data_IF_765018105631
#
_entry.id   IF_765018105631
#
_cell.length_a   1.000
_cell.length_b   1.000
_cell.length_c   1.000
_cell.angle_alpha   90.00
_cell.angle_beta   90.00
_cell.angle_gamma   90.00
#
_symmetry.space_group_name_H-M   'P 1'
#
loop_
_entity.id
_entity.type
_entity.pdbx_description
1 polymer ?
#
# COMPACT_ATOMS: atom_id res chain seq x y z
N UNK A 1 2.10 31.86 -20.44
CA UNK A 1 2.80 33.37 -19.71
C UNK A 1 1.77 34.27 -20.12
N UNK A 2 1.42 34.67 -18.66
CA UNK A 2 0.16 36.02 -19.44
C UNK A 2 0.88 37.15 -19.04
N UNK A 3 1.39 37.45 -20.43
CA UNK A 3 1.67 39.00 -20.34
C UNK A 3 0.65 40.09 -19.28
N UNK A 4 1.12 41.05 -18.73
CA UNK A 4 0.53 42.08 -17.52
C UNK A 4 0.21 43.35 -18.92
N UNK A 5 -1.38 43.36 -19.11
CA UNK A 5 -1.60 44.75 -19.78
C UNK A 5 -1.66 45.65 -18.89
N UNK A 6 -0.62 46.49 -19.17
CA UNK A 6 -0.59 47.37 -18.15
C UNK A 6 -1.14 48.81 -18.48
N UNK A 7 -2.60 49.69 -18.52
CA UNK A 7 -2.64 50.38 -18.83
C UNK A 7 -1.26 51.63 -19.60
N UNK A 8 -1.76 52.50 -20.61
CA UNK A 8 -0.97 53.26 -21.27
C UNK A 8 0.57 53.70 -20.82
N UNK A 9 -0.41 54.35 -19.06
CA UNK A 9 0.39 55.73 -18.44
C UNK A 9 1.13 54.11 -17.26
N UNK A 10 1.43 53.22 -17.19
CA UNK A 10 1.93 52.35 -16.32
C UNK A 10 3.23 51.48 -17.09
N UNK A 11 4.59 51.70 -16.78
CA UNK A 11 5.50 51.00 -17.16
C UNK A 11 6.75 50.36 -16.37
N UNK A 12 7.06 49.31 -16.51
CA UNK A 12 8.10 49.10 -15.01
C UNK A 12 7.83 48.61 -13.81
N UNK A 13 8.45 48.90 -12.97
CA UNK A 13 8.28 48.63 -11.28
C UNK A 13 6.48 48.99 -11.37
N UNK A 14 6.08 50.13 -11.67
CA UNK A 14 4.59 50.61 -11.55
C UNK A 14 3.31 49.69 -11.97
N UNK A 15 3.62 48.90 -12.97
CA UNK A 15 3.11 48.09 -13.10
C UNK A 15 2.91 46.71 -12.50
N UNK A 16 3.83 46.26 -11.43
CA UNK A 16 3.59 45.57 -10.00
C UNK A 16 2.87 46.16 -8.73
N UNK A 17 2.46 47.80 -8.77
CA UNK A 17 1.30 48.06 -8.20
C UNK A 17 0.10 47.81 -8.28
N UNK A 18 -0.37 47.45 -9.65
CA UNK A 18 -1.41 46.99 -10.32
C UNK A 18 -1.10 45.15 -9.86
N UNK A 19 -0.21 44.76 -9.69
CA UNK A 19 -0.53 43.27 -9.61
C UNK A 19 -1.23 43.20 -7.96
N UNK A 20 -2.57 42.81 -7.99
CA UNK A 20 -3.11 42.37 -6.74
C UNK A 20 -2.06 41.26 -5.76
N UNK A 21 -2.31 41.11 -4.62
CA UNK A 21 -1.70 40.12 -3.73
C UNK A 21 -2.59 39.16 -3.35
N UNK A 22 -2.29 37.96 -3.29
CA UNK A 22 -3.22 36.86 -2.42
C UNK A 22 -3.57 37.37 -0.99
N UNK A 23 -4.77 36.82 -0.84
CA UNK A 23 -5.11 37.33 0.32
C UNK A 23 -4.84 35.92 1.24
N UNK A 24 -5.46 36.05 2.20
CA UNK A 24 -4.97 34.79 3.45
C UNK A 24 -6.11 33.38 2.97
N UNK A 25 -5.32 32.91 3.45
CA UNK A 25 -6.09 31.27 2.75
C UNK A 25 -7.50 31.10 3.56
N UNK A 26 -8.51 31.05 2.78
CA UNK A 26 -9.80 30.48 3.80
C UNK A 26 -9.32 29.45 4.67
N UNK A 27 -10.18 28.90 5.84
CA UNK A 27 -10.00 28.07 6.40
C UNK A 27 -10.53 26.50 5.36
N UNK A 28 -10.00 25.39 5.46
CA UNK A 28 -10.17 24.61 5.00
C UNK A 28 -11.47 23.85 5.25
N UNK A 29 -12.12 23.28 4.14
CA UNK A 29 -13.37 22.60 4.27
C UNK A 29 -13.32 21.50 5.26
N UNK A 30 -14.36 20.57 5.06
CA UNK A 30 -14.62 19.38 5.86
C UNK A 30 -14.54 18.80 4.78
N UNK A 31 -14.07 17.58 5.08
CA UNK A 31 -13.43 16.13 3.53
C UNK A 31 -14.94 15.94 3.38
N UNK A 32 -14.30 16.67 2.18
CA UNK A 32 -16.03 15.54 0.99
C UNK A 32 -15.24 14.66 0.30
N UNK A 33 -16.05 12.89 0.18
CA UNK A 33 -17.32 12.67 1.64
C UNK A 33 -16.58 12.50 3.05
N UNK A 34 -17.08 12.50 3.99
CA UNK A 34 -17.15 12.55 5.54
C UNK A 34 -16.45 11.06 5.71
N UNK A 35 -16.94 9.93 5.17
CA UNK A 35 -16.39 8.68 5.05
C UNK A 35 -16.64 8.05 3.73
N UNK A 36 -16.09 6.83 3.63
CA UNK A 36 -15.72 5.86 2.79
C UNK A 36 -14.31 5.32 2.42
N UNK A 37 -13.88 3.99 1.74
CA UNK A 37 -12.48 3.16 1.61
C UNK A 37 -12.59 4.42 0.39
N UNK A 38 -13.12 5.24 -0.13
CA UNK A 38 -12.61 6.10 -1.13
C UNK A 38 -11.04 7.07 -0.96
N UNK A 39 -10.14 6.87 -2.22
CA UNK A 39 -9.42 7.02 -2.50
C UNK A 39 -9.44 9.13 -2.48
N UNK A 40 -10.51 9.31 -3.12
CA UNK A 40 -11.02 10.77 -3.01
C UNK A 40 -11.25 11.66 -2.20
N UNK A 41 -10.94 11.22 -0.63
CA UNK A 41 -11.97 12.42 0.33
C UNK A 41 -10.67 13.39 0.11
N UNK A 42 -11.35 14.56 -0.08
CA UNK A 42 -10.48 15.48 -0.23
C UNK A 42 -11.40 16.97 0.45
N UNK A 43 -10.45 17.40 0.96
CA UNK A 43 -10.86 19.30 1.15
C UNK A 43 -10.28 20.54 0.72
N UNK A 44 -10.80 21.16 0.34
CA UNK A 44 -10.33 22.32 -0.69
C UNK A 44 -10.56 23.69 0.33
N UNK A 45 -9.78 24.59 0.23
CA UNK A 45 -9.62 25.93 0.77
C UNK A 45 -9.23 26.71 -0.87
N UNK A 46 -9.97 27.97 -0.83
CA UNK A 46 -9.90 29.63 -1.85
C UNK A 46 -9.48 30.08 -0.77
N UNK A 47 -8.86 31.35 -2.07
CA UNK A 47 -8.32 32.55 -1.40
C UNK A 47 -8.57 33.88 -2.63
N UNK A 48 -9.05 34.90 -2.02
CA UNK A 48 -9.38 36.06 -2.94
C UNK A 48 -7.94 36.37 -3.76
N UNK A 49 -8.19 37.63 -4.72
CA UNK A 49 -7.09 38.43 -5.18
C UNK A 49 -7.59 39.78 -4.65
N UNK A 50 -6.40 40.62 -3.85
CA UNK A 50 -6.51 41.56 -3.05
C UNK A 50 -6.12 42.22 -3.92
N UNK A 51 -6.95 42.91 -5.30
CA UNK A 51 -6.63 43.77 -6.38
C UNK A 51 -7.25 43.39 -7.98
N UNK A 52 -6.47 43.81 -9.44
CA UNK A 52 -7.09 43.66 -10.20
C UNK A 52 -6.90 42.62 -11.13
N UNK A 53 -5.17 41.63 -10.82
CA UNK A 53 -4.84 40.07 -10.89
C UNK A 53 -4.00 39.84 -10.29
N UNK A 54 -3.79 38.51 -9.76
CA UNK A 54 -2.94 37.99 -9.05
C UNK A 54 -2.39 36.47 -9.73
N UNK A 55 -0.62 36.83 -9.85
CA UNK A 55 -0.03 35.56 -10.51
C UNK A 55 -0.43 34.23 -9.98
N UNK A 56 -0.58 33.69 -10.95
CA UNK A 56 -0.96 32.05 -10.28
C UNK A 56 -2.01 31.28 -11.10
N UNK A 57 -2.93 31.99 -11.87
CA UNK A 57 -3.66 31.39 -12.54
C UNK A 57 -4.79 30.99 -11.33
N UNK A 58 -5.43 29.39 -11.27
CA UNK A 58 -6.02 28.51 -10.23
C UNK A 58 -5.17 28.69 -9.15
N UNK A 59 -4.25 29.76 -8.84
CA UNK A 59 -3.34 29.41 -7.47
C UNK A 59 -4.64 30.40 -6.46
N UNK A 60 -5.89 30.52 -6.96
CA UNK A 60 -7.07 30.99 -5.71
C UNK A 60 -7.70 29.66 -5.48
N UNK A 61 -7.22 28.24 -5.79
CA UNK A 61 -7.84 27.17 -4.90
C UNK A 61 -6.98 25.67 -4.90
N UNK A 62 -6.68 25.61 -3.56
CA UNK A 62 -5.98 24.51 -3.01
C UNK A 62 -7.02 23.33 -2.86
N UNK A 63 -6.70 22.20 -3.12
CA UNK A 63 -7.52 20.52 -2.75
C UNK A 63 -6.20 19.76 -2.50
N UNK A 64 -6.42 19.18 -1.17
CA UNK A 64 -5.70 18.27 -0.25
C UNK A 64 -6.49 17.21 0.14
N UNK A 65 -5.74 15.72 0.17
CA UNK A 65 -6.51 14.44 0.22
C UNK A 65 -6.88 14.59 2.00
N UNK A 66 -7.66 13.87 2.10
CA UNK A 66 -7.58 13.64 3.24
C UNK A 66 -7.59 12.34 4.10
N UNK A 67 -6.95 11.59 4.99
CA UNK A 67 -7.33 10.32 5.64
C UNK A 67 -8.22 9.84 5.22
N UNK A 68 -7.88 8.73 5.04
CA UNK A 68 -9.78 7.56 4.57
C UNK A 68 -10.29 7.26 5.91
N UNK A 69 -11.78 7.00 6.16
CA UNK A 69 -12.15 6.89 7.10
C UNK A 69 -13.45 6.25 6.75
N UNK A 70 -13.48 4.35 6.88
CA UNK A 70 -14.96 3.74 6.64
C UNK A 70 -16.01 4.38 7.31
N UNK A 71 -17.00 3.91 6.26
CA UNK A 71 -18.40 4.59 6.73
C UNK A 71 -18.94 3.66 8.08
N UNK A 72 -19.90 3.50 8.58
CA UNK A 72 -20.57 2.66 9.28
C UNK A 72 -21.12 1.73 8.29
N UNK A 73 -21.34 2.01 7.97
CA UNK A 73 -22.14 0.74 6.52
C UNK A 73 -21.09 -0.50 6.41
N UNK A 74 -19.57 0.24 6.06
CA UNK A 74 -18.29 -0.52 5.40
C UNK A 74 -17.99 -1.08 6.40
N UNK A 75 -17.75 -0.75 7.61
CA UNK A 75 -17.16 -1.38 8.84
C UNK A 75 -18.12 -2.56 9.08
N UNK A 76 -19.61 -2.49 8.99
CA UNK A 76 -20.66 -3.67 9.11
C UNK A 76 -20.06 -4.41 8.08
N UNK A 77 -20.30 -4.30 6.84
CA UNK A 77 -20.23 -5.14 5.36
C UNK A 77 -18.18 -5.65 5.57
N UNK A 78 -17.33 -4.79 6.21
CA UNK A 78 -15.95 -5.84 6.40
C UNK A 78 -16.40 -6.27 7.68
N UNK A 79 -17.12 -6.37 8.73
CA UNK A 79 -17.20 -7.28 10.05
C UNK A 79 -18.14 -8.36 9.81
N UNK A 80 -18.99 -8.07 8.93
CA UNK A 80 -19.67 -9.59 7.85
C UNK A 80 -18.57 -10.19 7.09
N UNK A 81 -17.84 -9.99 7.01
CA UNK A 81 -16.99 -10.55 6.45
C UNK A 81 -15.88 -11.23 6.77
N UNK A 82 -15.92 -11.00 8.09
CA UNK A 82 -14.97 -11.94 9.12
C UNK A 82 -13.69 -11.39 9.08
N UNK A 83 -13.14 -10.73 8.43
CA UNK A 83 -11.92 -10.30 7.76
C UNK A 83 -11.33 -9.34 8.58
N UNK A 84 -11.08 -9.74 10.10
CA UNK A 84 -9.65 -8.70 10.45
C UNK A 84 -8.62 -9.46 10.00
N UNK A 85 -7.91 -9.48 9.04
CA UNK A 85 -6.51 -9.22 8.69
C UNK A 85 -6.19 -8.60 9.19
N UNK A 86 -5.35 -8.48 10.70
CA UNK A 86 -4.19 -8.75 11.07
C UNK A 86 -2.61 -8.67 9.48
N UNK A 87 -2.05 -7.39 9.85
CA UNK A 87 -1.18 -7.30 8.99
C UNK A 87 -0.20 -8.07 8.83
N UNK A 88 -0.44 -9.08 9.91
CA UNK A 88 0.93 -10.06 10.44
C UNK A 88 0.17 -11.28 9.99
N UNK A 89 -0.52 -11.60 9.13
CA UNK A 89 -1.28 -13.20 8.76
C UNK A 89 -1.06 -12.99 7.50
N UNK A 90 -0.97 -11.96 6.63
CA UNK A 90 -0.86 -12.44 4.95
C UNK A 90 0.22 -12.74 4.74
N UNK A 91 1.36 -12.36 5.62
CA UNK A 91 2.81 -12.37 5.33
C UNK A 91 2.93 -14.06 5.67
N UNK A 92 2.57 -14.26 6.35
CA UNK A 92 2.59 -15.95 7.08
C UNK A 92 1.74 -16.86 5.95
N UNK A 93 0.54 -16.68 5.83
CA UNK A 93 0.29 -17.18 4.70
C UNK A 93 0.98 -17.54 3.00
N UNK A 94 1.61 -16.62 2.77
CA UNK A 94 2.62 -16.54 1.91
C UNK A 94 3.82 -17.22 2.09
N UNK A 95 4.48 -16.85 3.16
CA UNK A 95 5.69 -17.67 3.71
C UNK A 95 5.00 -19.84 3.72
N UNK A 96 4.11 -20.08 4.32
CA UNK A 96 3.52 -21.18 4.48
C UNK A 96 3.54 -22.14 3.50
N UNK A 97 3.13 -21.77 2.25
CA UNK A 97 2.47 -22.81 0.96
C UNK A 97 4.01 -23.28 0.76
N UNK A 98 4.90 -22.65 0.93
CA UNK A 98 6.57 -23.56 0.29
C UNK A 98 7.15 -24.18 1.93
N UNK A 99 6.89 -23.85 3.10
CA UNK A 99 7.11 -25.04 4.29
C UNK A 99 6.53 -25.89 4.04
N UNK A 100 5.27 -25.97 3.71
CA UNK A 100 4.41 -27.50 3.89
C UNK A 100 4.89 -28.12 2.72
N UNK A 101 4.87 -27.62 1.32
CA UNK A 101 5.73 -28.90 0.29
C UNK A 101 7.22 -29.39 0.81
N UNK A 102 7.86 -28.21 1.30
CA UNK A 102 9.37 -29.07 1.61
C UNK A 102 9.02 -29.82 2.93
N UNK A 103 8.30 -29.21 3.97
CA UNK A 103 8.06 -30.67 5.00
C UNK A 103 7.47 -31.84 4.48
N UNK A 104 6.58 -32.02 3.26
CA UNK A 104 6.34 -33.00 3.00
C UNK A 104 7.31 -33.68 2.10
N UNK A 105 8.36 -33.11 1.38
CA UNK A 105 8.81 -34.17 0.74
C UNK A 105 10.60 -34.06 1.33
N UNK A 106 10.75 -33.69 2.34
CA UNK A 106 11.87 -33.67 3.37
C UNK A 106 11.24 -35.08 4.33
N UNK A 107 9.98 -34.82 4.46
CA UNK A 107 9.15 -36.51 5.30
C UNK A 107 9.25 -37.46 4.32
N UNK A 108 9.09 -37.26 2.99
CA UNK A 108 8.96 -38.53 2.60
C UNK A 108 9.98 -39.41 2.26
N UNK A 109 11.10 -38.64 1.64
CA UNK A 109 12.75 -38.35 1.71
C UNK A 109 13.02 -39.39 2.79
N UNK A 110 12.92 -38.90 4.26
CA UNK A 110 13.44 -39.70 5.22
C UNK A 110 12.92 -40.62 5.28
N UNK A 111 12.00 -41.24 5.07
CA UNK A 111 11.14 -42.35 5.11
C UNK A 111 11.64 -43.64 3.94
N UNK A 112 11.41 -42.74 3.09
CA UNK A 112 12.51 -43.69 2.05
C UNK A 112 13.86 -44.00 2.32
N UNK A 113 14.58 -43.17 2.64
CA UNK A 113 16.22 -43.45 3.68
C UNK A 113 15.95 -44.46 4.64
N UNK A 114 15.15 -44.60 5.42
CA UNK A 114 14.99 -45.48 6.42
C UNK A 114 14.75 -46.91 5.81
N UNK A 115 13.47 -46.89 4.92
CA UNK A 115 13.67 -48.28 4.34
C UNK A 115 14.53 -48.99 3.49
N UNK A 116 15.18 -48.21 3.00
CA UNK A 116 16.80 -48.72 1.74
C UNK A 116 17.52 -48.90 3.00
N UNK A 117 17.92 -48.26 3.99
CA UNK A 117 18.79 -48.37 5.38
C UNK A 117 18.72 -49.56 5.57
N UNK A 118 17.35 -50.35 5.83
CA UNK A 118 16.73 -51.38 7.01
C UNK A 118 16.89 -52.34 5.68
N UNK A 119 16.78 -52.63 4.73
CA UNK A 119 16.96 -53.27 3.29
C UNK A 119 17.85 -53.95 3.15
N UNK A 120 19.37 -52.78 3.02
CA UNK A 120 20.99 -53.08 3.36
C UNK A 120 21.33 -53.69 4.46
N UNK A 121 20.62 -53.25 5.48
CA UNK A 121 20.61 -54.24 6.76
C UNK A 121 20.86 -55.75 6.49
N UNK A 122 19.28 -55.67 6.51
CA UNK A 122 18.79 -57.18 5.98
C UNK A 122 19.79 -57.92 4.86
N UNK A 123 20.30 -56.97 3.68
CA UNK A 123 20.68 -57.97 2.93
C UNK A 123 22.10 -58.63 3.43
N UNK A 124 22.80 -57.48 4.29
CA UNK A 124 24.09 -57.44 4.93
C UNK A 124 24.09 -58.97 6.09
N UNK A 125 23.02 -58.47 6.39
CA UNK A 125 23.28 -59.87 7.81
C UNK A 125 22.49 -61.28 6.78
N UNK A 126 21.93 -61.37 6.36
CA UNK A 126 21.42 -62.59 5.29
C UNK A 126 23.32 -63.20 4.69
N UNK A 127 23.84 -62.46 3.98
CA UNK A 127 25.08 -62.52 3.42
C UNK A 127 26.02 -63.22 4.72
N UNK A 128 25.75 -62.55 5.53
CA UNK A 128 27.02 -62.89 6.73
C UNK A 128 26.26 -64.21 7.47
N UNK A 129 25.46 -64.59 7.21
CA UNK A 129 24.54 -65.99 7.66
C UNK A 129 25.20 -67.53 6.59
N UNK A 130 24.95 -66.80 5.12
CA UNK A 130 24.94 -67.57 4.23
C UNK A 130 26.57 -67.86 4.09
N UNK A 131 27.66 -67.02 4.52
CA UNK A 131 28.76 -67.00 4.42
C UNK A 131 29.86 -68.33 5.95
N UNK A 132 28.79 -67.90 7.12
CA UNK A 132 28.91 -68.55 8.19
C UNK A 132 28.52 -69.86 8.06
N UNK A 133 27.50 -70.41 7.13
CA UNK A 133 27.00 -71.53 6.96
C UNK A 133 27.57 -72.48 6.11
N UNK A 134 28.09 -71.90 4.95
CA UNK A 134 29.04 -72.82 3.90
C UNK A 134 30.70 -72.64 4.07
N UNK A 135 31.20 -72.21 5.15
CA UNK A 135 31.89 -72.62 5.99
C UNK A 135 32.73 -73.32 6.54
#
# INVERSE_FOLDING_TARGET
ETYCNCPDEAYGDQCELIRGKWAQWSPWSECSPSCGVSEYQRRVRTRDCLGEACRGGEGHLQMEMCPTMPCPDETLALARQGRWEDPGELKIQMLQAQAARCVKLVGAIAEALILISCVFSGLTATAMVFSVYFM
#
